data_IF_775228197440
#
_entry.id   IF_775228197440
#
_cell.length_a   1.000
_cell.length_b   1.000
_cell.length_c   1.000
_cell.angle_alpha   90.00
_cell.angle_beta   90.00
_cell.angle_gamma   90.00
#
_symmetry.space_group_name_H-M   'P 1'
#
loop_
_entity.id
_entity.type
_entity.pdbx_description
1 polymer ?
#
# COMPACT_ATOMS: atom_id res chain seq x y z
N UNK A 1 -19.47 -10.04 1.78
CA UNK A 1 -20.60 -9.35 0.76
C UNK A 1 -19.92 -8.19 0.37
N UNK A 2 -19.31 -7.53 0.54
CA UNK A 2 -18.19 -6.01 -0.36
C UNK A 2 -17.18 -6.82 -1.31
N UNK A 3 -16.85 -7.77 -0.56
CA UNK A 3 -15.84 -8.30 -2.20
C UNK A 3 -16.75 -8.67 -3.55
N UNK A 4 -17.87 -9.17 -3.75
CA UNK A 4 -18.35 -9.52 -4.79
C UNK A 4 -19.08 -8.48 -5.31
N UNK A 5 -19.15 -7.37 -4.68
CA UNK A 5 -19.47 -5.65 -5.17
C UNK A 5 -18.30 -5.56 -5.63
N UNK A 6 -17.66 -5.31 -4.98
CA UNK A 6 -15.86 -4.69 -6.18
C UNK A 6 -15.34 -5.05 -6.72
N UNK A 7 -15.26 -6.99 -6.91
CA UNK A 7 -15.17 -7.67 -8.19
C UNK A 7 -16.14 -7.04 -9.37
N UNK A 8 -17.28 -6.57 -9.32
CA UNK A 8 -17.96 -6.54 -10.01
C UNK A 8 -17.61 -4.95 -10.55
N UNK A 9 -17.87 -3.94 -9.58
CA UNK A 9 -17.67 -2.40 -9.72
C UNK A 9 -16.45 -2.42 -10.47
N UNK A 10 -14.90 -3.45 -10.20
CA UNK A 10 -13.87 -2.95 -10.83
C UNK A 10 -13.39 -3.96 -12.02
N UNK A 11 -14.75 -4.38 -12.45
CA UNK A 11 -14.34 -5.73 -13.70
C UNK A 11 -13.21 -5.36 -14.72
N UNK A 12 -13.04 -4.63 -15.15
CA UNK A 12 -12.43 -4.29 -16.05
C UNK A 12 -11.01 -3.68 -15.83
N UNK A 13 -10.59 -3.07 -14.53
CA UNK A 13 -9.37 -3.15 -13.91
C UNK A 13 -8.80 -4.33 -13.95
N UNK A 14 -9.48 -5.38 -13.05
CA UNK A 14 -9.09 -6.86 -12.82
C UNK A 14 -8.87 -7.93 -13.90
N UNK A 15 -9.73 -7.22 -15.03
CA UNK A 15 -9.38 -7.75 -16.72
C UNK A 15 -8.19 -7.29 -17.42
N UNK A 16 -7.92 -6.03 -17.23
CA UNK A 16 -6.49 -5.95 -17.70
C UNK A 16 -5.46 -6.49 -16.49
N UNK A 17 -5.69 -6.13 -15.21
CA UNK A 17 -4.49 -6.88 -14.41
C UNK A 17 -3.98 -8.56 -14.64
N UNK A 18 -5.57 -9.27 -14.86
CA UNK A 18 -4.91 -10.62 -15.16
C UNK A 18 -4.47 -10.99 -16.49
N UNK A 19 -5.13 -9.96 -17.61
CA UNK A 19 -4.06 -10.27 -18.88
C UNK A 19 -2.64 -9.44 -18.95
N UNK A 20 -2.73 -8.18 -18.03
CA UNK A 20 -1.20 -8.00 -18.17
C UNK A 20 -0.32 -8.91 -16.62
N UNK A 21 -0.72 -9.76 -15.97
CA UNK A 21 0.31 -9.99 -14.63
C UNK A 21 -0.29 -11.51 -14.52
N UNK A 22 -1.33 -11.96 -15.53
CA UNK A 22 -1.57 -13.40 -14.92
C UNK A 22 -2.22 -13.49 -13.40
N UNK A 23 -2.21 -12.66 -12.88
CA UNK A 23 -3.25 -12.77 -11.38
C UNK A 23 -5.04 -12.60 -11.38
N UNK A 24 -5.61 -14.04 -10.94
CA UNK A 24 -7.05 -13.76 -11.04
C UNK A 24 -7.36 -12.83 -10.18
N UNK A 25 -8.60 -12.03 -10.74
CA UNK A 25 -9.35 -11.07 -9.85
C UNK A 25 -9.28 -11.34 -8.43
N UNK A 26 -9.88 -12.50 -7.84
CA UNK A 26 -10.63 -12.92 -6.20
C UNK A 26 -9.34 -12.60 -5.50
N UNK A 27 -7.57 -13.42 -5.95
CA UNK A 27 -6.48 -13.10 -5.55
C UNK A 27 -6.45 -11.82 -4.85
N UNK A 28 -6.53 -10.64 -6.10
CA UNK A 28 -5.75 -9.53 -6.13
C UNK A 28 -7.19 -8.91 -4.92
N UNK A 29 -8.37 -9.11 -4.74
CA UNK A 29 -9.24 -8.33 -4.18
C UNK A 29 -9.05 -9.00 -2.94
N UNK A 30 -8.41 -10.29 -2.67
CA UNK A 30 -8.75 -10.68 -1.14
C UNK A 30 -7.35 -10.10 -0.11
N UNK A 31 -6.53 -10.04 -0.99
CA UNK A 31 -5.60 -9.28 -0.25
C UNK A 31 -5.31 -7.47 0.06
N UNK A 32 -6.54 -7.09 -1.14
CA UNK A 32 -6.99 -5.59 -0.68
C UNK A 32 -8.17 -5.51 0.49
N UNK A 33 -8.69 -6.42 0.51
CA UNK A 33 -9.52 -6.52 1.56
C UNK A 33 -8.48 -6.98 2.99
N UNK A 34 -7.62 -7.44 2.85
CA UNK A 34 -6.62 -8.39 3.98
C UNK A 34 -6.35 -6.93 4.74
N UNK A 35 -5.58 -6.25 4.03
CA UNK A 35 -4.65 -4.94 4.26
C UNK A 35 -5.34 -4.24 4.51
N UNK A 36 -6.55 -3.65 4.05
CA UNK A 36 -6.92 -2.15 4.24
C UNK A 36 -8.83 -2.19 3.99
N UNK A 37 -9.33 -3.40 4.10
CA UNK A 37 -10.70 -3.27 3.66
C UNK A 37 -11.40 -2.40 2.73
N UNK A 38 -10.28 -2.67 1.69
CA UNK A 38 -10.92 -2.04 0.04
C UNK A 38 -10.53 -0.66 0.69
N UNK A 39 -9.33 -0.22 1.09
CA UNK A 39 -9.64 1.32 1.24
C UNK A 39 -9.84 1.88 2.53
N UNK A 40 -10.69 1.32 3.11
CA UNK A 40 -11.71 1.94 4.59
C UNK A 40 -10.61 2.22 5.08
N UNK A 41 -9.27 1.25 5.77
CA UNK A 41 -8.42 1.52 6.36
C UNK A 41 -6.90 1.46 5.95
N UNK A 42 -6.17 2.57 5.97
CA UNK A 42 -4.83 1.97 5.49
C UNK A 42 -4.10 2.44 6.52
N UNK A 43 -4.53 3.00 7.62
CA UNK A 43 -3.73 3.64 8.75
C UNK A 43 -3.77 5.26 8.76
N UNK A 44 -3.06 5.61 10.06
CA UNK A 44 -2.87 7.05 10.42
C UNK A 44 -1.96 7.99 10.98
N UNK A 45 -1.01 7.13 10.61
CA UNK A 45 0.41 7.61 10.77
C UNK A 45 1.15 7.83 10.03
N UNK A 46 1.56 9.08 10.25
CA UNK A 46 2.93 9.79 8.99
C UNK A 46 3.81 8.73 8.86
N UNK A 47 3.93 8.22 7.07
CA UNK A 47 4.88 7.17 7.12
C UNK A 47 6.53 7.83 6.94
N UNK A 48 6.59 9.09 7.11
CA UNK A 48 7.65 9.36 7.26
C UNK A 48 8.11 9.63 8.50
N UNK A 49 7.69 9.54 9.43
CA UNK A 49 7.49 9.86 10.90
C UNK A 49 7.58 8.24 11.39
N UNK A 50 7.38 7.22 11.32
CA UNK A 50 7.07 5.94 11.54
C UNK A 50 8.77 5.79 10.88
N UNK A 51 8.82 5.56 9.68
CA UNK A 51 10.31 5.17 8.87
C UNK A 51 11.49 5.87 9.68
N UNK A 52 11.32 6.30 10.19
CA UNK A 52 12.62 7.44 10.55
C UNK A 52 12.67 6.93 11.97
N UNK A 53 11.42 6.78 13.15
CA UNK A 53 11.49 6.44 14.27
C UNK A 53 12.12 4.84 14.31
N UNK A 54 11.46 4.28 13.97
CA UNK A 54 11.83 2.11 13.47
C UNK A 54 13.42 2.32 12.87
N UNK A 55 13.71 3.32 12.33
CA UNK A 55 15.15 3.61 11.69
C UNK A 55 16.40 3.35 12.66
N UNK A 56 15.74 4.11 13.87
CA UNK A 56 16.46 4.50 14.94
C UNK A 56 16.42 3.78 16.20
N UNK A 57 15.36 2.68 16.62
CA UNK A 57 14.98 1.62 17.09
C UNK A 57 16.08 0.91 17.24
N UNK A 58 16.78 -0.05 18.10
CA UNK A 58 17.65 -1.09 18.01
C UNK A 58 17.21 -1.83 17.63
N UNK A 59 15.74 -2.58 17.14
CA UNK A 59 15.50 -4.38 17.27
C UNK A 59 15.40 -4.44 16.39
N UNK A 60 15.22 -3.81 14.84
CA UNK A 60 15.34 -3.75 13.52
C UNK A 60 15.31 -2.27 12.68
N UNK A 61 16.41 -2.24 13.06
CA UNK A 61 16.54 -0.64 12.25
C UNK A 61 16.94 -1.25 10.69
N UNK A 62 17.97 -2.36 10.43
CA UNK A 62 18.23 -2.93 9.20
C UNK A 62 16.91 -2.82 8.11
N UNK A 63 15.59 -3.36 8.62
CA UNK A 63 14.74 -3.55 7.94
C UNK A 63 13.97 -1.91 7.39
N UNK A 64 14.47 -1.03 8.20
CA UNK A 64 13.45 0.46 7.85
C UNK A 64 14.14 1.62 7.28
N UNK A 65 15.64 1.33 7.22
CA UNK A 65 16.75 2.67 6.54
C UNK A 65 16.48 2.71 5.28
N UNK A 66 16.69 0.92 4.55
CA UNK A 66 16.03 1.51 3.19
C UNK A 66 15.20 1.75 2.87
N UNK A 67 14.25 1.96 3.28
CA UNK A 67 12.95 2.61 3.20
C UNK A 67 13.09 4.38 2.53
N UNK A 68 13.72 4.84 3.81
CA UNK A 68 13.54 6.16 4.13
C UNK A 68 13.92 6.91 2.25
N UNK A 69 14.95 6.78 1.83
CA UNK A 69 15.30 7.10 0.41
C UNK A 69 14.47 6.89 -0.79
N UNK A 70 14.11 5.86 -0.67
CA UNK A 70 12.75 5.37 -1.76
C UNK A 70 11.58 6.56 -1.23
N UNK A 71 10.87 6.72 0.16
CA UNK A 71 10.01 7.38 0.30
C UNK A 71 10.27 8.72 -0.24
N UNK A 72 11.66 9.35 0.64
CA UNK A 72 11.60 10.76 -0.11
C UNK A 72 12.13 10.88 -1.32
N UNK A 73 12.26 9.70 -1.95
CA UNK A 73 12.43 9.77 -3.79
C UNK A 73 11.10 9.79 -4.19
N UNK A 74 10.08 9.42 -3.97
CA UNK A 74 8.42 9.02 -3.92
C UNK A 74 7.98 10.86 -3.83
N UNK A 75 8.32 11.20 -3.02
CA UNK A 75 7.76 12.59 -2.50
C UNK A 75 8.42 13.62 -3.31
N UNK A 76 9.77 13.63 -3.68
CA UNK A 76 10.38 14.86 -4.53
C UNK A 76 9.49 14.32 -5.87
N UNK A 77 9.24 13.43 -6.63
CA UNK A 77 8.82 13.57 -7.63
C UNK A 77 7.08 13.66 -7.50
N UNK A 78 6.80 13.60 -6.28
CA UNK A 78 5.47 14.67 -6.49
C UNK A 78 4.29 12.84 -6.59
N UNK A 79 4.78 12.39 -6.42
CA UNK A 79 3.65 10.38 -6.80
C UNK A 79 3.27 10.40 -5.26
N UNK A 80 3.45 10.77 -3.75
CA UNK A 80 3.10 10.82 -3.14
C UNK A 80 3.28 12.00 -1.73
N UNK A 81 2.13 12.89 -1.17
CA UNK A 81 2.48 13.94 -0.20
C UNK A 81 3.42 13.42 1.13
N UNK A 82 4.35 14.78 1.18
CA UNK A 82 5.06 14.81 2.41
C UNK A 82 4.20 14.05 3.44
N UNK A 83 3.27 14.64 3.86
CA UNK A 83 2.30 14.11 4.99
C UNK A 83 1.52 12.82 4.72
N UNK A 84 1.86 12.06 3.66
CA UNK A 84 1.32 10.37 3.25
C UNK A 84 1.32 9.50 4.73
N UNK A 85 0.13 9.30 4.81
CA UNK A 85 -0.20 7.82 6.22
C UNK A 85 -0.27 6.67 5.59
N UNK A 86 -0.23 6.00 6.86
CA UNK A 86 0.09 4.67 6.53
C UNK A 86 -0.35 3.55 7.80
N UNK A 87 0.37 2.44 8.29
CA UNK A 87 0.24 1.61 9.27
C UNK A 87 1.48 2.24 10.06
#
# INVERSE_FOLDING_TARGET
KQGAVILKQYADVFARADREFGVQAPVIAAFWALETDFGAVQGDFHTLNALVTLSHDCRRPQLFRPQIVPLLTLIDRGVVPADVTGT
#
